data_IF_114309655672
#
_entry.id   IF_114309655672
#
_cell.length_a   1.000
_cell.length_b   1.000
_cell.length_c   1.000
_cell.angle_alpha   90.00
_cell.angle_beta   90.00
_cell.angle_gamma   90.00
#
_symmetry.space_group_name_H-M   'P 1'
#
loop_
_entity.id
_entity.type
_entity.pdbx_description
1 polymer ?
#
# COMPACT_ATOMS: atom_id res chain seq x y z
N UNK A 1 -23.45 -26.25 11.59
CA UNK A 1 -23.07 -25.40 10.97
C UNK A 1 -23.41 -23.69 11.40
N UNK A 2 -23.33 -22.76 11.88
CA UNK A 2 -24.02 -21.54 12.17
C UNK A 2 -23.24 -20.83 11.47
N UNK A 3 -23.48 -20.21 10.39
CA UNK A 3 -22.87 -18.91 9.18
C UNK A 3 -22.52 -18.15 10.27
N UNK A 4 -21.56 -17.50 10.23
CA UNK A 4 -21.04 -16.12 10.75
C UNK A 4 -21.96 -15.09 10.82
N UNK A 5 -22.13 -14.11 11.67
CA UNK A 5 -23.49 -13.23 11.53
C UNK A 5 -24.03 -12.67 10.55
N UNK A 6 -24.72 -12.65 9.33
CA UNK A 6 -25.29 -11.82 8.63
C UNK A 6 -25.65 -10.92 9.32
N UNK A 7 -24.47 -9.74 9.07
CA UNK A 7 -24.70 -8.39 9.35
C UNK A 7 -25.45 -7.95 8.62
N UNK A 8 -27.39 -8.00 8.47
CA UNK A 8 -27.73 -7.13 7.31
C UNK A 8 -27.65 -5.88 7.06
N UNK A 9 -26.94 -5.26 5.70
CA UNK A 9 -26.55 -4.24 5.74
C UNK A 9 -27.55 -3.35 5.91
N UNK A 10 -27.06 -1.81 7.03
CA UNK A 10 -28.11 -1.11 7.41
C UNK A 10 -28.87 -0.39 6.52
N UNK A 11 -30.15 -0.71 6.03
CA UNK A 11 -30.65 -0.29 4.93
C UNK A 11 -31.50 0.96 4.72
N UNK A 12 -31.88 1.12 6.07
CA UNK A 12 -32.80 2.43 6.54
C UNK A 12 -32.31 3.21 7.61
N UNK A 13 -31.77 4.57 7.85
CA UNK A 13 -31.28 5.20 8.16
C UNK A 13 -31.70 6.43 8.98
N UNK A 14 -31.88 6.91 10.10
CA UNK A 14 -32.59 8.22 10.45
C UNK A 14 -31.31 9.11 10.75
N UNK A 15 -31.49 10.23 9.43
CA UNK A 15 -30.21 11.39 9.52
C UNK A 15 -30.62 12.55 9.77
N UNK A 16 -30.72 13.68 11.00
CA UNK A 16 -31.00 14.57 11.28
C UNK A 16 -32.51 14.77 11.55
N UNK A 17 -33.16 13.64 11.62
CA UNK A 17 -34.35 13.61 11.76
C UNK A 17 -35.39 13.26 10.72
N UNK A 18 -34.64 12.54 9.59
CA UNK A 18 -35.03 11.74 8.47
C UNK A 18 -34.93 10.72 8.05
N UNK A 19 -36.28 9.66 7.66
CA UNK A 19 -35.71 8.66 6.74
C UNK A 19 -34.87 8.85 5.73
N UNK A 20 -33.81 8.06 5.73
CA UNK A 20 -32.55 7.60 4.53
C UNK A 20 -32.79 6.03 4.19
N UNK A 21 -32.64 6.03 2.84
CA UNK A 21 -32.68 5.10 2.03
C UNK A 21 -30.93 4.77 2.02
N UNK A 22 -30.21 3.78 2.12
CA UNK A 22 -29.12 3.63 1.33
C UNK A 22 -29.16 2.60 -0.06
N UNK A 23 -28.94 3.69 -1.15
CA UNK A 23 -28.74 2.57 -2.46
C UNK A 23 -27.46 3.02 -2.74
N UNK A 24 -27.11 1.90 -3.93
CA UNK A 24 -25.68 1.99 -4.15
C UNK A 24 -26.18 2.60 -5.76
N UNK A 25 -24.93 3.74 -6.02
CA UNK A 25 -24.66 4.44 -6.89
C UNK A 25 -23.26 4.14 -7.71
N UNK A 26 -23.53 3.71 -8.40
CA UNK A 26 -22.28 2.95 -9.30
C UNK A 26 -21.31 2.39 -8.27
N UNK A 27 -20.15 2.47 -7.55
CA UNK A 27 -19.43 1.78 -6.80
C UNK A 27 -19.49 2.46 -5.21
N UNK A 28 -20.04 3.59 -5.04
CA UNK A 28 -20.28 4.17 -3.93
C UNK A 28 -21.93 3.51 -2.93
N UNK A 29 -21.40 3.68 -2.47
CA UNK A 29 -23.32 3.67 -1.45
C UNK A 29 -23.48 5.45 -0.85
N UNK A 30 -24.62 5.91 -1.20
CA UNK A 30 -24.80 6.76 -0.75
C UNK A 30 -26.50 6.61 -0.06
N UNK A 31 -26.59 7.68 1.10
CA UNK A 31 -27.77 8.11 1.50
C UNK A 31 -28.26 9.02 0.78
N UNK A 32 -29.86 8.44 0.44
CA UNK A 32 -30.76 9.45 -0.14
C UNK A 32 -31.81 9.24 0.81
N UNK A 33 -32.61 10.87 0.48
CA UNK A 33 -33.63 10.84 1.72
C UNK A 33 -34.72 10.23 1.07
N UNK A 34 -35.87 9.58 1.61
CA UNK A 34 -37.07 8.98 1.82
C UNK A 34 -38.32 9.86 1.20
N UNK A 35 -38.63 10.54 0.29
CA UNK A 35 -40.01 11.01 0.37
C UNK A 35 -41.09 11.15 1.72
N UNK A 36 -41.27 12.02 2.24
CA UNK A 36 -42.49 12.14 3.27
C UNK A 36 -43.19 12.01 3.24
N UNK A 37 -43.63 10.11 3.12
CA UNK A 37 -45.06 9.83 2.69
C UNK A 37 -45.23 8.26 3.63
N UNK A 38 -45.44 8.33 4.35
CA UNK A 38 -46.31 7.35 5.38
C UNK A 38 -46.22 6.32 4.68
N UNK A 39 -46.38 5.77 3.86
CA UNK A 39 -47.21 5.06 3.16
C UNK A 39 -45.94 4.52 2.29
N UNK A 40 -45.08 5.44 1.77
CA UNK A 40 -43.52 4.74 1.11
C UNK A 40 -42.93 4.08 2.73
N UNK A 41 -42.87 5.08 3.88
CA UNK A 41 -41.98 4.36 4.99
C UNK A 41 -42.32 3.02 5.58
N UNK A 42 -43.51 3.01 5.55
CA UNK A 42 -43.99 1.64 6.60
C UNK A 42 -44.08 0.68 5.28
N UNK A 43 -43.89 1.02 4.34
CA UNK A 43 -43.39 -0.62 2.80
C UNK A 43 -41.86 -0.32 3.10
N UNK A 44 -41.19 0.54 3.05
CA UNK A 44 -39.87 0.37 3.39
C UNK A 44 -39.38 -0.09 4.87
N UNK A 45 -40.10 0.08 5.36
CA UNK A 45 -39.88 -0.41 7.05
C UNK A 45 -40.08 -1.85 6.82
N UNK A 46 -40.82 -2.31 6.62
CA UNK A 46 -41.61 -4.10 6.68
C UNK A 46 -40.48 -4.97 5.55
N UNK A 47 -40.25 -3.97 4.37
CA UNK A 47 -39.39 -4.56 3.80
C UNK A 47 -37.91 -4.71 4.37
N UNK A 48 -37.76 -3.78 4.89
CA UNK A 48 -35.95 -3.99 5.63
C UNK A 48 -36.41 -5.10 6.47
N UNK A 49 -37.24 -5.21 7.55
CA UNK A 49 -37.45 -5.99 8.75
C UNK A 49 -38.02 -7.67 8.30
N UNK A 50 -37.67 -7.68 6.96
CA UNK A 50 -38.31 -9.11 6.20
C UNK A 50 -37.11 -9.43 6.14
N UNK A 51 -36.97 -11.00 6.70
CA UNK A 51 -36.00 -12.27 6.51
C UNK A 51 -35.12 -12.08 4.85
N UNK A 52 -33.94 -12.57 5.44
CA UNK A 52 -32.91 -12.70 3.98
C UNK A 52 -33.86 -13.66 3.06
N UNK A 53 -33.61 -14.02 1.67
CA UNK A 53 -34.50 -14.58 0.57
C UNK A 53 -35.95 -14.39 0.59
N UNK A 54 -36.66 -13.24 1.48
CA UNK A 54 -38.42 -13.40 1.61
C UNK A 54 -38.62 -11.71 0.47
N UNK A 55 -39.45 -12.10 -0.55
CA UNK A 55 -40.30 -11.41 -1.70
C UNK A 55 -39.93 -9.86 -1.26
N UNK A 56 -40.24 -9.23 -0.40
CA UNK A 56 -39.97 -8.31 0.44
C UNK A 56 -38.25 -7.65 0.16
N UNK A 57 -37.95 -8.44 1.28
CA UNK A 57 -35.98 -8.18 1.41
C UNK A 57 -35.52 -8.37 0.10
N UNK A 58 -36.33 -8.95 -1.38
CA UNK A 58 -35.24 -9.07 -2.71
C UNK A 58 -35.83 -7.60 -2.87
N UNK A 59 -37.20 -7.26 -2.99
CA UNK A 59 -37.86 -5.80 -3.30
C UNK A 59 -36.77 -5.05 -3.38
N UNK A 60 -36.88 -4.65 -1.91
CA UNK A 60 -35.80 -3.61 -1.05
C UNK A 60 -34.08 -3.56 -1.69
N UNK A 61 -33.80 -5.42 -1.58
CA UNK A 61 -32.29 -5.35 -2.23
C UNK A 61 -32.19 -4.82 -4.07
N UNK A 62 -33.63 -4.92 -4.43
CA UNK A 62 -33.53 -4.25 -6.01
C UNK A 62 -33.61 -2.98 -5.81
N UNK A 63 -34.23 -2.57 -4.91
CA UNK A 63 -34.11 -1.00 -5.01
C UNK A 63 -32.65 -0.24 -4.68
N UNK A 64 -32.58 -1.20 -3.47
CA UNK A 64 -30.98 -0.32 -3.11
C UNK A 64 -29.86 -0.85 -4.12
N UNK A 65 -29.84 -1.71 -5.02
CA UNK A 65 -28.30 -1.80 -5.51
C UNK A 65 -29.03 -1.21 -7.20
N UNK A 66 -30.07 -1.02 -8.07
CA UNK A 66 -30.51 -1.12 -9.21
C UNK A 66 -30.95 0.27 -9.26
N UNK A 67 -31.36 1.22 -8.41
CA UNK A 67 -32.02 2.40 -8.37
C UNK A 67 -31.49 3.40 -9.06
N UNK A 68 -29.98 3.15 -9.12
CA UNK A 68 -29.31 4.38 -9.88
C UNK A 68 -28.38 3.66 -10.30
N UNK A 69 -28.60 2.49 -10.94
CA UNK A 69 -27.40 1.74 -11.72
C UNK A 69 -27.84 2.52 -13.51
N UNK A 70 -26.80 2.69 -13.82
CA UNK A 70 -26.50 2.62 -15.30
C UNK A 70 -26.72 1.26 -16.03
N UNK A 71 -27.71 0.65 -16.32
CA UNK A 71 -27.18 -1.14 -16.91
C UNK A 71 -26.74 -1.16 -18.04
N UNK A 72 -25.86 0.38 -18.80
CA UNK A 72 -25.02 -0.19 -19.99
C UNK A 72 -23.87 0.48 -19.45
N UNK A 73 -23.75 1.23 -18.48
CA UNK A 73 -22.27 1.48 -17.96
C UNK A 73 -21.49 -0.09 -17.30
N UNK A 74 -20.44 -0.58 -17.77
CA UNK A 74 -19.48 -1.53 -18.25
C UNK A 74 -19.00 -0.94 -16.45
N UNK A 75 -19.00 -2.00 -15.40
CA UNK A 75 -18.73 -2.60 -14.19
C UNK A 75 -17.39 -1.31 -13.81
N UNK A 76 -16.09 -1.45 -15.00
CA UNK A 76 -14.77 -1.46 -15.05
C UNK A 76 -15.06 -0.14 -16.28
N UNK A 77 -14.27 1.22 -16.28
CA UNK A 77 -14.46 2.18 -17.18
C UNK A 77 -13.66 1.72 -18.30
N UNK A 78 -13.55 2.37 -19.33
CA UNK A 78 -13.03 1.90 -20.35
C UNK A 78 -11.31 2.27 -20.62
N UNK A 79 -10.99 3.72 -20.16
CA UNK A 79 -9.78 3.33 -19.77
C UNK A 79 -9.02 2.57 -18.99
N UNK A 80 -9.67 1.97 -17.72
CA UNK A 80 -9.43 1.07 -16.85
C UNK A 80 -8.95 -0.20 -17.51
N UNK A 81 -9.90 -0.43 -18.34
CA UNK A 81 -9.93 -1.94 -18.94
C UNK A 81 -8.54 -1.76 -20.57
N UNK A 82 -8.27 -0.35 -20.33
CA UNK A 82 -6.73 -0.28 -21.69
C UNK A 82 -6.34 -0.24 -20.54
N UNK A 83 -6.16 0.11 -19.65
CA UNK A 83 -4.81 0.12 -18.38
C UNK A 83 -4.71 -1.17 -18.17
N UNK A 84 -5.54 -2.08 -18.08
CA UNK A 84 -5.23 -3.19 -18.08
C UNK A 84 -4.78 -4.53 -18.96
N UNK A 85 -5.29 -3.94 -20.29
CA UNK A 85 -5.30 -4.92 -21.22
C UNK A 85 -3.79 -4.57 -21.53
N UNK A 86 -3.34 -3.35 -21.26
CA UNK A 86 -1.82 -2.65 -21.30
C UNK A 86 -0.82 -3.55 -20.20
N UNK A 87 -1.28 -3.39 -19.04
CA UNK A 87 -0.53 -4.08 -18.16
C UNK A 87 -0.22 -5.67 -18.40
N UNK A 88 -1.35 -6.14 -18.75
CA UNK A 88 -1.68 -7.60 -19.72
C UNK A 88 -0.71 -7.89 -20.36
N UNK A 89 -0.59 -6.97 -21.55
CA UNK A 89 0.45 -7.08 -22.60
C UNK A 89 1.70 -6.96 -22.62
N UNK A 90 2.50 -6.11 -21.31
CA UNK A 90 3.60 -6.12 -20.66
C UNK A 90 3.94 -7.69 -20.15
N UNK A 91 2.90 -7.94 -19.29
CA UNK A 91 3.33 -9.69 -18.72
C UNK A 91 3.19 -10.34 -19.63
N UNK A 92 2.29 -10.40 -20.70
CA UNK A 92 2.40 -11.71 -21.84
C UNK A 92 4.01 -11.28 -22.78
N UNK A 93 4.34 -10.56 -22.94
CA UNK A 93 5.57 -9.83 -23.94
C UNK A 93 6.56 -9.93 -22.82
N UNK A 94 6.72 -10.30 -21.47
CA UNK A 94 8.01 -10.21 -20.41
C UNK A 94 8.93 -11.56 -20.39
N UNK A 95 8.70 -12.86 -20.94
CA UNK A 95 9.10 -13.57 -21.32
C UNK A 95 9.45 -14.42 -20.00
N UNK A 96 8.61 -14.61 -19.09
CA UNK A 96 8.54 -14.73 -17.33
C UNK A 96 8.95 -14.30 -16.46
N UNK A 97 9.26 -12.43 -16.90
CA UNK A 97 10.32 -11.64 -16.22
C UNK A 97 8.97 -11.35 -15.33
N UNK A 98 7.86 -10.97 -15.45
CA UNK A 98 6.79 -10.55 -14.84
C UNK A 98 5.86 -11.26 -14.37
N UNK A 99 5.33 -11.81 -13.04
CA UNK A 99 4.71 -12.79 -12.86
C UNK A 99 4.00 -12.28 -11.66
N UNK A 100 2.72 -12.47 -11.24
CA UNK A 100 1.54 -12.16 -10.68
C UNK A 100 1.30 -13.58 -10.05
N UNK A 101 1.70 -12.66 -8.17
CA UNK A 101 1.56 -13.47 -6.92
C UNK A 101 0.31 -13.18 -6.44
N UNK A 102 -0.48 -14.29 -5.90
CA UNK A 102 -1.84 -13.80 -5.18
C UNK A 102 -2.72 -12.69 -5.12
N UNK A 103 -2.35 -12.58 -6.37
CA UNK A 103 -3.67 -11.17 -7.25
C UNK A 103 -3.51 -9.72 -6.16
N UNK A 104 -1.97 -9.73 -5.42
CA UNK A 104 -2.21 -8.59 -5.27
C UNK A 104 -0.50 -8.09 -5.05
N UNK A 105 0.27 -8.88 -5.52
CA UNK A 105 1.96 -8.46 -5.82
C UNK A 105 2.17 -8.82 -7.17
N UNK A 106 2.85 -7.76 -7.85
CA UNK A 106 3.62 -8.24 -9.28
C UNK A 106 5.74 -8.47 -9.06
N UNK A 107 5.80 -9.25 -9.10
CA UNK A 107 7.36 -9.64 -9.33
C UNK A 107 7.76 -9.24 -10.61
N UNK A 108 9.00 -8.03 -10.63
CA UNK A 108 9.71 -7.93 -11.56
C UNK A 108 10.60 -8.27 -12.05
N UNK A 109 11.73 -9.05 -12.61
CA UNK A 109 12.95 -9.28 -13.04
C UNK A 109 13.17 -8.02 -14.00
N UNK A 110 14.48 -7.30 -13.54
CA UNK A 110 14.65 -6.22 -14.20
C UNK A 110 16.26 -7.14 -15.32
N UNK A 111 16.57 -6.62 -15.90
CA UNK A 111 17.30 -6.36 -17.11
C UNK A 111 19.13 -6.85 -16.41
N UNK A 112 19.44 -5.88 -15.71
CA UNK A 112 20.66 -6.88 -14.27
C UNK A 112 19.95 -7.88 -13.54
N UNK A 113 19.13 -8.58 -13.64
CA UNK A 113 18.79 -9.50 -13.17
C UNK A 113 18.20 -9.62 -11.22
N UNK A 114 18.07 -7.88 -11.26
CA UNK A 114 17.47 -8.04 -9.72
C UNK A 114 15.89 -8.25 -9.99
N UNK A 115 15.47 -9.01 -8.80
CA UNK A 115 14.10 -8.79 -8.69
C UNK A 115 13.42 -7.90 -7.35
N UNK A 116 12.26 -7.33 -8.20
CA UNK A 116 11.32 -6.51 -7.50
C UNK A 116 10.27 -6.67 -7.51
N UNK A 117 9.18 -5.93 -6.35
CA UNK A 117 8.10 -6.44 -6.14
C UNK A 117 7.31 -5.37 -6.39
N UNK A 118 6.24 -4.85 -7.06
CA UNK A 118 5.17 -3.81 -7.41
C UNK A 118 3.67 -4.70 -6.45
N UNK A 119 3.21 -3.64 -5.71
CA UNK A 119 2.75 -3.90 -4.74
C UNK A 119 1.82 -2.36 -4.84
N UNK A 120 0.21 -2.99 -5.36
CA UNK A 120 -0.77 -1.95 -5.76
C UNK A 120 -1.14 -1.16 -4.13
N UNK A 121 -1.23 0.01 -3.83
CA UNK A 121 -1.80 0.78 -2.70
C UNK A 121 -0.93 1.97 -2.37
N UNK A 122 -1.41 2.25 -1.09
CA UNK A 122 -0.18 3.57 -0.76
C UNK A 122 1.12 2.94 -0.45
N UNK A 123 1.80 4.04 -1.08
CA UNK A 123 3.14 4.09 -0.92
C UNK A 123 4.10 5.25 -0.88
N UNK A 124 5.31 5.36 -0.48
CA UNK A 124 5.77 6.47 -0.30
C UNK A 124 5.33 8.02 -1.16
N UNK A 125 5.48 9.01 -0.02
CA UNK A 125 5.00 10.13 -0.99
C UNK A 125 3.56 10.21 -1.49
N UNK A 126 2.91 9.42 -0.80
CA UNK A 126 1.11 9.16 -1.24
C UNK A 126 1.23 9.18 -3.02
N UNK A 127 2.29 7.91 -3.53
CA UNK A 127 2.38 7.03 -4.44
C UNK A 127 1.20 5.97 -4.47
N UNK A 128 0.78 5.38 -5.36
CA UNK A 128 -0.34 4.45 -5.68
C UNK A 128 -0.07 3.20 -5.92
N UNK A 129 1.55 3.42 -5.64
CA UNK A 129 1.93 1.83 -5.65
C UNK A 129 2.86 1.96 -4.22
N UNK A 130 3.89 0.34 -3.86
CA UNK A 130 4.92 0.38 -3.38
C UNK A 130 5.79 -0.23 -4.16
N UNK A 131 7.08 -0.10 -4.40
CA UNK A 131 7.83 -1.13 -5.15
C UNK A 131 9.34 -1.59 -4.16
N UNK A 132 9.25 -2.56 -3.83
CA UNK A 132 10.25 -3.51 -2.96
C UNK A 132 10.99 -4.00 -3.95
N UNK A 133 12.15 -4.55 -3.29
CA UNK A 133 13.76 -4.96 -3.91
C UNK A 133 14.01 -5.79 -3.01
N UNK A 134 14.72 -7.00 -3.31
CA UNK A 134 15.61 -8.19 -2.52
C UNK A 134 16.71 -6.91 -1.77
N UNK A 135 17.06 -7.74 -0.15
CA UNK A 135 18.34 -6.84 0.65
C UNK A 135 19.39 -7.14 -0.31
N UNK A 136 20.38 -6.47 -0.03
CA UNK A 136 21.51 -6.61 -0.86
C UNK A 136 22.81 -6.66 0.62
N UNK A 137 22.22 -5.87 1.67
CA UNK A 137 23.08 -6.34 2.97
C UNK A 137 22.38 -6.38 4.30
N UNK A 138 23.22 -6.10 4.84
CA UNK A 138 22.69 -6.69 6.87
C UNK A 138 21.86 -5.15 6.76
N UNK A 139 22.27 -4.12 6.27
CA UNK A 139 21.86 -2.95 6.64
C UNK A 139 20.62 -2.64 6.15
N UNK A 140 20.06 -3.24 5.05
CA UNK A 140 19.09 -3.17 4.57
C UNK A 140 17.72 -4.14 4.92
N UNK A 141 18.67 -5.47 5.82
CA UNK A 141 17.25 -6.09 6.38
C UNK A 141 16.93 -5.99 7.61
N UNK A 142 18.19 -4.85 8.39
CA UNK A 142 17.22 -4.17 9.56
C UNK A 142 16.99 -3.25 9.47
N UNK A 143 16.60 -2.03 7.99
CA UNK A 143 16.20 -1.27 8.12
C UNK A 143 14.29 -1.67 7.78
N UNK A 144 14.32 -2.95 6.56
CA UNK A 144 13.16 -3.91 6.56
C UNK A 144 12.48 -4.32 7.86
N UNK A 145 13.01 -4.59 8.60
CA UNK A 145 12.59 -5.46 9.73
C UNK A 145 11.95 -3.93 11.21
N UNK A 146 12.75 -2.65 10.86
CA UNK A 146 12.57 -1.96 11.28
C UNK A 146 11.00 -0.98 10.46
N UNK A 147 10.95 -1.17 9.33
CA UNK A 147 9.96 -0.74 9.21
C UNK A 147 8.82 -1.48 8.96
N UNK A 148 8.99 -3.02 9.22
CA UNK A 148 7.53 -3.87 9.51
C UNK A 148 6.71 -3.86 10.43
N UNK A 149 8.11 -3.51 11.90
CA UNK A 149 7.39 -2.97 13.00
C UNK A 149 6.88 -2.07 12.81
N UNK A 150 6.72 -0.65 12.39
CA UNK A 150 6.14 0.89 12.21
C UNK A 150 4.79 0.37 11.83
N UNK A 151 4.80 -0.36 10.83
CA UNK A 151 3.49 -1.04 10.12
C UNK A 151 2.95 -1.62 10.60
N UNK A 152 3.17 -2.42 11.22
CA UNK A 152 2.77 -3.26 12.18
C UNK A 152 1.18 -2.46 13.11
N UNK A 153 2.47 -1.44 13.94
CA UNK A 153 1.85 -0.92 14.95
C UNK A 153 0.54 0.25 14.32
N UNK A 154 0.34 0.91 12.88
CA UNK A 154 -0.42 1.34 11.84
C UNK A 154 -2.14 0.19 11.96
N UNK A 155 -1.79 -1.20 12.16
CA UNK A 155 -3.13 -1.60 11.87
C UNK A 155 -2.90 -1.99 10.53
N UNK A 156 -2.00 -1.89 9.30
CA UNK A 156 -2.05 -2.23 8.25
C UNK A 156 -1.98 -3.77 8.04
N UNK A 157 -2.90 -4.40 7.79
CA UNK A 157 -2.96 -5.62 7.05
C UNK A 157 -2.12 -6.01 5.87
N UNK A 158 -1.32 -5.95 6.28
CA UNK A 158 -0.39 -6.35 5.22
C UNK A 158 0.49 -7.97 5.09
N UNK A 159 0.92 -8.20 3.93
CA UNK A 159 1.00 -10.01 4.05
C UNK A 159 1.98 -10.57 4.62
N UNK A 160 2.53 -11.87 4.33
CA UNK A 160 3.57 -12.88 5.05
C UNK A 160 4.80 -12.57 4.84
N UNK A 161 5.09 -12.22 3.77
CA UNK A 161 6.60 -11.51 3.25
C UNK A 161 7.12 -10.18 3.84
N UNK A 162 5.99 -9.06 4.29
CA UNK A 162 6.54 -8.08 4.92
C UNK A 162 6.65 -8.31 6.36
N UNK A 163 6.14 -9.32 6.61
CA UNK A 163 6.61 -9.64 8.66
C UNK A 163 7.58 -10.32 8.62
N UNK A 164 8.71 -10.64 7.68
CA UNK A 164 10.19 -11.06 8.28
C UNK A 164 10.63 -9.83 7.77
N UNK A 165 10.79 -8.67 7.50
CA UNK A 165 11.68 -7.47 7.49
C UNK A 165 12.83 -7.89 6.52
N UNK A 166 12.47 -8.85 5.56
CA UNK A 166 13.37 -9.86 4.29
C UNK A 166 13.17 -8.28 2.65
N UNK A 167 12.82 -7.02 2.78
CA UNK A 167 12.72 -6.48 1.81
C UNK A 167 13.19 -5.23 2.06
N UNK A 168 13.65 -4.31 0.92
CA UNK A 168 14.39 -3.21 0.85
C UNK A 168 13.34 -2.07 -0.11
N UNK A 169 12.65 -1.24 0.82
CA UNK A 169 11.57 -0.15 -0.41
C UNK A 169 12.43 0.92 -1.13
N UNK A 170 11.98 0.66 -2.26
CA UNK A 170 12.51 1.38 -3.35
C UNK A 170 11.22 3.31 -3.46
N UNK A 171 11.74 4.44 -3.04
CA UNK A 171 11.00 5.07 -3.20
C UNK A 171 10.91 5.59 -4.73
N UNK A 172 10.19 4.98 -5.38
CA UNK A 172 10.09 5.67 -6.41
C UNK A 172 8.93 6.74 -6.82
N UNK A 173 9.01 7.84 -7.11
CA UNK A 173 7.71 8.87 -6.81
C UNK A 173 7.12 8.91 -8.49
N UNK A 174 5.89 8.81 -8.12
CA UNK A 174 5.18 9.19 -9.56
C UNK A 174 5.32 10.46 -10.12
N UNK A 175 5.75 10.52 -11.62
CA UNK A 175 5.69 12.09 -11.83
C UNK A 175 4.05 12.33 -11.83
N UNK A 176 4.00 14.37 -11.73
CA UNK A 176 2.49 14.45 -11.61
C UNK A 176 1.82 14.10 -12.86
N UNK A 177 2.37 14.35 -13.86
CA UNK A 177 1.56 13.24 -15.27
C UNK A 177 1.38 11.80 -15.10
N UNK A 178 2.28 11.25 -14.22
CA UNK A 178 1.41 10.01 -14.10
C UNK A 178 0.43 9.22 -13.41
N UNK A 179 0.42 10.38 -12.49
CA UNK A 179 -0.70 10.50 -11.38
C UNK A 179 -2.07 11.06 -12.12
N UNK A 180 -1.78 11.32 -13.34
CA UNK A 180 -3.47 11.38 -14.15
C UNK A 180 -4.16 10.45 -14.63
N UNK A 181 -2.99 9.54 -15.32
CA UNK A 181 -3.49 7.80 -15.94
C UNK A 181 -4.18 6.94 -15.13
N UNK A 182 -4.75 6.29 -15.75
CA UNK A 182 -5.94 4.84 -14.87
C UNK A 182 -4.51 4.38 -14.05
N UNK A 183 -4.85 3.37 -13.19
CA UNK A 183 -3.92 2.30 -12.38
C UNK A 183 -3.15 1.72 -13.31
N UNK A 184 -4.03 0.85 -13.90
CA UNK A 184 -3.02 0.07 -14.95
C UNK A 184 -1.89 0.70 -15.95
N UNK A 185 -2.46 1.54 -16.27
CA UNK A 185 -0.89 2.62 -16.94
C UNK A 185 -0.04 3.26 -16.22
N UNK A 186 -0.30 3.24 -15.05
CA UNK A 186 0.89 3.82 -13.81
C UNK A 186 1.62 2.65 -13.69
N UNK A 187 0.74 1.65 -13.10
CA UNK A 187 1.90 0.06 -12.40
C UNK A 187 2.43 -0.22 -13.80
N UNK A 188 2.13 -0.24 -15.12
CA UNK A 188 2.61 -0.83 -16.40
C UNK A 188 3.61 0.04 -16.78
N UNK A 189 3.85 1.30 -16.11
CA UNK A 189 5.06 2.55 -17.02
C UNK A 189 5.71 1.79 -15.79
N UNK A 190 5.84 1.45 -14.42
CA UNK A 190 7.17 1.33 -13.41
C UNK A 190 7.22 -0.11 -13.78
N UNK A 191 6.59 -1.25 -14.27
CA UNK A 191 6.92 -2.41 -14.40
C UNK A 191 8.20 -2.53 -15.40
N UNK A 192 7.35 -1.60 -16.53
CA UNK A 192 8.73 -1.59 -17.80
C UNK A 192 9.71 -0.63 -17.05
N UNK A 193 9.67 0.73 -16.54
CA UNK A 193 10.85 0.99 -15.75
C UNK A 193 11.85 -0.05 -15.38
N UNK A 194 11.20 -0.85 -14.12
CA UNK A 194 11.99 -2.03 -13.85
C UNK A 194 12.62 -3.07 -14.85
N UNK A 195 11.88 -3.51 -15.70
CA UNK A 195 12.24 -4.19 -16.65
C UNK A 195 13.69 -3.95 -17.15
N UNK A 196 13.55 -2.28 -17.44
CA UNK A 196 14.59 -2.09 -18.03
C UNK A 196 15.36 -0.76 -17.11
N UNK A 197 15.84 -1.94 -15.85
CA UNK A 197 16.20 -0.64 -14.74
C UNK A 197 17.36 -0.45 -15.08
N UNK A 198 18.42 -1.14 -15.92
CA UNK A 198 19.66 -0.59 -16.52
C UNK A 198 19.48 0.80 -17.33
N UNK A 199 18.50 1.09 -17.82
CA UNK A 199 18.17 3.00 -18.27
C UNK A 199 17.60 3.43 -17.72
N UNK A 200 16.64 2.50 -16.67
CA UNK A 200 15.75 3.93 -16.21
C UNK A 200 16.28 4.12 -14.81
N UNK A 201 17.51 3.45 -14.08
CA UNK A 201 18.16 4.00 -13.50
C UNK A 201 18.85 5.50 -13.21
N UNK A 202 18.66 5.55 -14.49
CA UNK A 202 19.14 7.52 -14.97
C UNK A 202 18.54 8.70 -14.55
N UNK A 203 16.97 8.22 -14.27
CA UNK A 203 15.75 8.94 -13.99
C UNK A 203 15.06 8.29 -12.80
N UNK A 204 15.93 8.01 -11.81
CA UNK A 204 15.31 7.08 -10.49
C UNK A 204 16.89 7.06 -9.54
N UNK A 205 16.83 7.87 -8.69
CA UNK A 205 17.59 8.08 -7.50
C UNK A 205 18.14 7.01 -6.79
N UNK A 206 16.60 6.42 -6.36
CA UNK A 206 16.47 5.87 -5.17
C UNK A 206 17.21 4.32 -6.44
N UNK A 207 16.95 4.11 -7.48
CA UNK A 207 17.04 2.82 -8.14
C UNK A 207 18.38 2.78 -8.55
N UNK A 208 18.96 3.90 -8.92
CA UNK A 208 20.21 4.09 -9.04
C UNK A 208 21.21 3.68 -8.17
N UNK A 209 21.00 4.11 -6.29
CA UNK A 209 21.64 4.08 -5.28
C UNK A 209 22.04 2.62 -5.44
N UNK A 210 20.24 1.91 -5.39
CA UNK A 210 20.41 0.18 -5.07
C UNK A 210 21.05 -0.58 -6.10
N UNK A 211 21.30 -0.08 -7.12
CA UNK A 211 21.66 -1.19 -8.69
C UNK A 211 23.09 -0.56 -8.22
N UNK A 212 23.66 0.51 -7.88
CA UNK A 212 25.05 0.47 -7.59
C UNK A 212 25.62 -0.02 -6.75
N UNK A 213 25.37 -0.53 -5.50
CA UNK A 213 25.51 -1.11 -4.77
C UNK A 213 25.06 -2.71 -5.12
N UNK A 214 23.86 -3.27 -5.72
CA UNK A 214 24.05 -4.25 -6.09
C UNK A 214 25.05 -4.66 -7.53
N UNK A 215 25.73 -3.98 -8.30
CA UNK A 215 26.96 -4.81 -9.36
C UNK A 215 27.62 -5.06 -8.36
N UNK A 216 28.05 -3.56 -7.30
CA UNK A 216 29.16 -3.93 -6.15
C UNK A 216 29.70 -5.38 -5.41
N UNK A 217 28.26 -5.73 -5.18
CA UNK A 217 27.88 -7.15 -4.58
C UNK A 217 28.30 -7.85 -5.15
N UNK A 218 27.71 -8.26 -6.63
CA UNK A 218 27.65 -9.30 -7.59
C UNK A 218 28.93 -9.25 -7.83
N UNK A 219 29.65 -7.88 -8.34
CA UNK A 219 31.48 -8.15 -8.48
C UNK A 219 32.53 -8.89 -7.17
N UNK A 220 31.66 -8.32 -5.88
CA UNK A 220 32.78 -9.25 -4.67
C UNK A 220 32.28 -10.75 -4.83
N UNK A 221 31.61 -11.01 -5.50
CA UNK A 221 31.51 -12.75 -5.57
C UNK A 221 30.83 -13.18 -4.30
N UNK A 222 30.32 -12.53 -3.53
CA UNK A 222 29.35 -13.03 -2.01
C UNK A 222 29.04 -13.90 -1.77
N UNK A 223 29.24 -15.30 -2.36
CA UNK A 223 28.34 -16.92 -1.92
C UNK A 223 27.65 -16.61 -0.42
N UNK A 224 27.28 -15.42 0.07
CA UNK A 224 26.78 -15.71 1.55
C UNK A 224 24.76 -16.12 1.09
N UNK A 225 24.87 -16.94 0.52
CA UNK A 225 23.45 -17.47 0.51
C UNK A 225 22.35 -17.66 1.83
N UNK A 226 22.91 -17.30 2.78
CA UNK A 226 22.61 -17.23 3.96
C UNK A 226 22.42 -16.21 5.18
N UNK A 227 22.19 -14.75 3.93
CA UNK A 227 21.84 -13.20 4.60
C UNK A 227 20.55 -13.10 5.41
N UNK A 228 19.96 -14.34 5.12
CA UNK A 228 18.08 -14.71 5.58
C UNK A 228 18.21 -15.47 6.87
N UNK A 229 19.01 -16.25 6.83
CA UNK A 229 18.91 -17.18 8.10
C UNK A 229 19.62 -16.53 9.26
N UNK A 230 20.39 -15.54 9.52
CA UNK A 230 21.33 -15.32 10.20
C UNK A 230 21.24 -13.86 11.04
N UNK A 231 19.99 -13.47 11.00
CA UNK A 231 19.35 -12.46 11.30
C UNK A 231 17.77 -12.53 12.64
N UNK A 232 18.33 -12.66 13.91
CA UNK A 232 17.74 -12.18 14.88
C UNK A 232 18.17 -11.27 15.42
N UNK A 233 18.11 -10.16 14.96
CA UNK A 233 18.45 -9.16 15.48
C UNK A 233 17.72 -8.93 16.68
N UNK A 234 18.54 -8.60 17.79
CA UNK A 234 18.25 -8.42 19.63
C UNK A 234 16.80 -7.25 19.14
N UNK A 235 15.56 -7.74 19.80
CA UNK A 235 14.64 -7.29 19.18
C UNK A 235 14.15 -5.76 20.14
N UNK A 236 14.90 -5.67 21.23
CA UNK A 236 14.65 -4.85 22.32
C UNK A 236 16.07 -3.47 21.33
N UNK A 237 16.42 -3.63 20.60
CA UNK A 237 17.68 -2.62 19.91
C UNK A 237 16.52 -2.10 18.69
N UNK A 238 16.07 -3.45 17.84
CA UNK A 238 14.59 -3.00 16.91
C UNK A 238 13.53 -2.13 17.04
N UNK A 239 13.15 -2.44 18.48
CA UNK A 239 11.78 -1.47 19.23
C UNK A 239 12.50 -0.08 19.51
N UNK A 240 13.94 -0.04 20.46
CA UNK A 240 14.25 1.31 20.61
C UNK A 240 14.76 2.47 19.31
N UNK A 241 14.62 1.58 18.28
CA UNK A 241 15.36 2.55 16.57
C UNK A 241 14.04 2.40 16.15
N UNK A 242 12.95 2.09 16.00
CA UNK A 242 11.51 2.28 16.04
C UNK A 242 11.09 3.87 16.71
N UNK A 243 11.09 3.39 18.16
CA UNK A 243 10.59 4.65 18.67
C UNK A 243 11.55 5.88 18.48
N UNK A 244 12.86 5.83 17.58
CA UNK A 244 13.36 7.27 17.47
C UNK A 244 13.35 7.62 15.66
N UNK A 245 12.56 6.52 15.33
CA UNK A 245 12.21 7.10 14.27
C UNK A 245 10.90 8.09 13.67
N UNK A 246 10.14 6.72 14.63
CA UNK A 246 8.95 8.03 15.09
C UNK A 246 8.66 9.16 15.74
N UNK A 247 9.41 9.26 16.69
CA UNK A 247 10.23 10.48 17.18
C UNK A 247 10.54 11.74 16.03
N UNK A 248 11.42 11.23 14.85
CA UNK A 248 11.93 12.09 13.94
C UNK A 248 10.44 11.96 13.02
N UNK A 249 9.64 11.13 13.07
CA UNK A 249 8.42 12.03 11.94
C UNK A 249 7.73 12.56 12.57
N UNK A 250 7.37 12.51 13.85
CA UNK A 250 6.63 13.84 14.49
C UNK A 250 7.95 15.07 14.36
N UNK A 251 8.42 15.05 14.70
CA UNK A 251 9.42 16.43 14.89
C UNK A 251 9.45 17.18 13.46
N UNK A 252 9.27 15.99 12.13
CA UNK A 252 9.25 16.65 10.66
C UNK A 252 7.76 16.88 10.57
N UNK A 253 6.74 16.57 10.92
CA UNK A 253 5.05 16.84 11.10
C UNK A 253 4.93 17.68 11.12
N UNK A 254 5.69 18.49 12.80
CA UNK A 254 5.80 19.99 13.15
C UNK A 254 6.10 20.84 12.40
N UNK A 255 6.48 20.82 11.24
CA UNK A 255 7.72 21.49 10.63
C UNK A 255 6.55 22.59 9.90
N UNK A 256 5.14 22.64 10.22
CA UNK A 256 4.26 23.59 8.79
C UNK A 256 3.91 24.41 9.39
N UNK A 257 4.60 24.86 10.78
CA UNK A 257 3.67 26.66 11.75
C UNK A 257 4.94 27.09 12.31
N UNK A 258 5.90 26.94 12.33
CA UNK A 258 7.51 27.38 13.00
C UNK A 258 7.65 28.65 12.90
N UNK A 259 8.49 29.25 14.17
CA UNK A 259 9.19 30.97 13.78
C UNK A 259 10.53 30.13 13.65
N UNK A 260 11.89 31.19 13.30
CA UNK A 260 12.94 30.72 13.47
C UNK A 260 13.55 30.48 14.32
N UNK A 261 12.78 30.62 15.58
CA UNK A 261 13.85 30.29 17.12
C UNK A 261 13.07 28.52 17.00
N UNK A 262 12.00 28.91 16.99
CA UNK A 262 11.47 27.19 16.61
C UNK A 262 12.74 26.06 15.97
N UNK A 263 12.57 26.74 14.85
CA UNK A 263 13.26 26.05 13.67
C UNK A 263 14.82 25.38 13.92
N UNK A 264 15.61 26.28 15.31
CA UNK A 264 16.51 26.01 15.67
C UNK A 264 16.92 24.99 16.74
N UNK A 265 15.74 24.76 17.57
CA UNK A 265 15.56 24.17 18.71
C UNK A 265 15.41 22.79 17.78
N UNK A 266 14.64 22.26 16.80
CA UNK A 266 13.85 21.76 16.34
C UNK A 266 15.32 20.67 15.36
N UNK A 267 16.01 21.82 14.61
CA UNK A 267 17.73 21.03 14.12
C UNK A 267 18.43 20.48 15.11
N UNK A 268 18.42 20.86 16.50
CA UNK A 268 19.12 20.51 17.39
C UNK A 268 18.66 19.05 18.12
N UNK A 269 17.33 19.02 18.14
CA UNK A 269 16.67 17.84 18.23
C UNK A 269 16.64 16.63 17.19
N UNK A 270 16.43 17.59 16.20
CA UNK A 270 16.91 15.86 14.81
C UNK A 270 18.15 15.81 14.90
N UNK A 271 19.20 16.45 14.89
CA UNK A 271 20.78 16.21 15.11
C UNK A 271 20.55 14.95 16.43
N UNK A 272 20.46 15.58 17.16
CA UNK A 272 20.24 14.65 18.29
C UNK A 272 19.66 13.14 18.32
N UNK A 273 18.63 13.04 17.43
CA UNK A 273 17.72 11.51 17.30
C UNK A 273 18.71 11.34 16.06
N UNK A 274 19.07 11.89 15.50
CA UNK A 274 19.75 11.01 14.11
C UNK A 274 21.23 10.95 14.94
N UNK A 275 21.96 11.53 15.31
CA UNK A 275 22.82 11.15 16.03
C UNK A 275 22.79 9.88 16.83
N UNK A 276 21.55 9.87 17.34
CA UNK A 276 21.08 8.43 18.29
C UNK A 276 20.81 7.43 17.84
N UNK A 277 20.59 7.29 16.29
CA UNK A 277 20.43 6.48 15.40
C UNK A 277 21.74 6.03 15.14
N UNK A 278 22.44 6.88 14.40
CA UNK A 278 23.77 6.47 13.85
C UNK A 278 24.62 5.63 14.64
N UNK A 279 24.87 5.75 16.17
CA UNK A 279 25.29 5.35 17.33
C UNK A 279 24.58 4.00 17.42
N UNK A 280 23.60 3.38 17.65
CA UNK A 280 22.80 2.47 17.34
C UNK A 280 22.64 1.46 16.92
N UNK A 281 23.10 1.82 15.11
CA UNK A 281 23.59 1.96 14.24
C UNK A 281 25.08 0.96 14.20
N UNK A 282 26.00 1.79 14.84
CA UNK A 282 27.64 1.02 14.63
C UNK A 282 27.62 0.15 15.96
N UNK A 283 26.69 0.43 17.01
CA UNK A 283 26.66 -0.70 18.17
C UNK A 283 26.23 -2.34 17.65
N UNK A 284 25.33 -1.98 16.42
CA UNK A 284 24.56 -3.05 15.93
C UNK A 284 25.92 -3.62 14.74
N UNK A 285 26.68 -3.03 14.28
CA UNK A 285 27.36 -3.56 13.19
C UNK A 285 28.85 -4.02 13.90
N UNK A 286 29.13 -3.46 15.33
CA UNK A 286 29.83 -3.73 15.99
C UNK A 286 29.84 -5.76 16.63
N UNK A 287 28.51 -5.70 17.48
CA UNK A 287 28.16 -6.73 18.08
C UNK A 287 28.05 -8.05 17.46
N UNK A 288 27.86 -8.20 16.02
CA UNK A 288 28.24 -9.03 15.00
C UNK A 288 26.97 -9.88 15.17
N UNK A 289 26.72 -11.38 13.82
CA UNK A 289 25.41 -11.93 14.35
C UNK A 289 26.05 -13.10 15.80
N UNK A 290 24.87 -13.51 16.23
CA UNK A 290 25.31 -14.35 17.03
C UNK A 290 24.91 -15.74 16.83
#
# INVERSE_FOLDING_TARGET
>A
MFIKGYKAPRSLLVDKGRLMIRVRRNDTWRKIRVPRDLNIWSTLVNWSLSTPGHENRMKLECLQYYLFCDIERNIISNPDINGIKFLRGIIDQSDGKVVLKGGKRIEVTGELGVKYAVIPGRGPHQSRFRVTAEPISEQDIIEGQINSLILRRENVQRMERERNGLVKELCIVEDPSLRKLVIGDAIGSIVMALLNDKTSRKNINTLDNYLSRFERHKRRGDKNDNLRERFDVNRNYLEQMVALRERLQIINRAADDLDPGGAQIREEQMNEVTMRIANLQRELDDVGPA
#
